data_IF_319519286262
#
_entry.id   IF_319519286262
#
_cell.length_a   1.000
_cell.length_b   1.000
_cell.length_c   1.000
_cell.angle_alpha   90.00
_cell.angle_beta   90.00
_cell.angle_gamma   90.00
#
_symmetry.space_group_name_H-M   'P 1'
#
loop_
_entity.id
_entity.type
_entity.pdbx_description
1 polymer ?
#
# COMPACT_ATOMS: atom_id res chain seq x y z
N UNK A 1 5.56 38.39 21.93
CA UNK A 1 5.14 37.13 21.22
C UNK A 1 4.86 37.19 19.75
N UNK A 2 6.05 36.13 19.45
CA UNK A 2 5.95 36.44 17.86
C UNK A 2 5.45 35.12 17.42
N UNK A 3 3.95 35.37 17.01
CA UNK A 3 3.37 34.76 16.01
C UNK A 3 4.35 33.70 14.84
N UNK A 4 4.34 32.27 15.22
CA UNK A 4 5.29 31.60 14.39
C UNK A 4 4.98 31.66 13.22
N UNK A 5 3.60 32.48 12.32
CA UNK A 5 3.21 32.00 11.11
C UNK A 5 2.92 33.33 10.62
N UNK A 6 3.29 33.77 9.30
CA UNK A 6 2.96 35.17 9.01
C UNK A 6 1.94 35.19 8.20
N UNK A 7 1.52 36.63 7.59
CA UNK A 7 0.06 37.05 7.17
C UNK A 7 0.05 36.45 5.89
N UNK A 8 1.26 35.74 5.07
CA UNK A 8 1.44 35.08 3.60
C UNK A 8 0.74 33.72 4.04
N UNK A 9 1.41 33.28 4.77
CA UNK A 9 1.06 31.59 5.29
C UNK A 9 -0.65 31.64 5.48
N UNK A 10 -0.93 32.59 6.21
CA UNK A 10 -2.30 32.66 6.85
C UNK A 10 -3.31 32.77 5.51
N UNK A 11 -3.00 33.22 4.27
CA UNK A 11 -3.64 33.68 3.09
C UNK A 11 -3.87 32.37 2.06
N UNK A 12 -2.42 31.40 2.13
CA UNK A 12 -2.26 30.71 1.42
C UNK A 12 -3.30 29.01 1.94
N UNK A 13 -3.74 29.52 3.36
CA UNK A 13 -3.70 28.12 3.50
C UNK A 13 -5.25 27.67 3.76
N UNK A 14 -5.68 26.67 3.18
CA UNK A 14 -6.66 25.99 2.82
C UNK A 14 -6.71 24.94 3.30
N UNK A 15 -7.82 25.14 4.30
CA UNK A 15 -7.95 23.62 5.53
C UNK A 15 -8.43 22.50 4.87
N UNK A 16 -9.25 22.99 3.73
CA UNK A 16 -9.42 21.78 3.26
C UNK A 16 -8.23 20.53 2.37
N UNK A 17 -7.36 21.61 1.67
CA UNK A 17 -6.12 21.02 1.04
C UNK A 17 -5.09 20.17 2.26
N UNK A 18 -5.28 20.56 3.04
CA UNK A 18 -4.78 20.02 4.03
C UNK A 18 -5.07 18.37 4.73
N UNK A 19 -6.49 19.03 4.75
CA UNK A 19 -6.86 17.37 4.94
C UNK A 19 -7.04 16.26 3.98
N UNK A 20 -6.90 16.60 2.48
CA UNK A 20 -7.01 15.72 1.35
C UNK A 20 -5.23 15.55 1.14
N UNK A 21 -4.42 15.81 1.84
CA UNK A 21 -2.68 15.89 1.51
C UNK A 21 -2.66 14.71 2.75
N UNK A 22 -3.35 14.87 3.97
CA UNK A 22 -2.86 14.10 5.44
C UNK A 22 -3.58 12.74 4.76
N UNK A 23 -4.76 13.13 4.48
CA UNK A 23 -5.51 11.58 3.52
C UNK A 23 -4.97 10.37 2.96
N UNK A 24 -4.01 11.60 1.85
CA UNK A 24 -2.83 10.73 0.74
C UNK A 24 -1.85 10.34 1.64
N UNK A 25 -1.33 10.86 2.32
CA UNK A 25 0.04 10.52 3.38
C UNK A 25 -0.27 9.27 3.94
N UNK A 26 -1.70 9.31 5.27
CA UNK A 26 -2.24 8.61 5.86
C UNK A 26 -2.12 7.16 4.72
N UNK A 27 -2.95 7.10 4.20
CA UNK A 27 -2.94 6.32 2.77
C UNK A 27 -1.61 5.92 2.33
N UNK A 28 -0.56 6.15 2.13
CA UNK A 28 0.57 5.78 1.38
C UNK A 28 1.58 5.39 2.68
N UNK A 29 0.82 5.82 4.12
CA UNK A 29 1.35 4.92 5.24
C UNK A 29 0.82 3.31 5.02
N UNK A 30 0.05 3.20 5.15
CA UNK A 30 -1.35 2.40 4.93
C UNK A 30 -0.36 1.44 3.85
N UNK A 31 -0.57 1.76 2.77
CA UNK A 31 -0.02 0.85 1.66
C UNK A 31 1.56 0.27 2.23
N UNK A 32 2.39 0.92 2.43
CA UNK A 32 3.97 1.02 2.82
C UNK A 32 3.69 -0.12 3.93
N UNK A 33 2.85 -0.05 5.08
CA UNK A 33 2.69 -1.15 6.03
C UNK A 33 2.03 -2.53 5.43
N UNK A 34 0.94 -2.31 4.27
CA UNK A 34 0.71 -3.80 3.76
C UNK A 34 1.85 -4.35 2.92
N UNK A 35 2.64 -3.62 2.31
CA UNK A 35 4.16 -3.92 1.35
C UNK A 35 5.42 -4.70 2.43
N UNK A 36 5.20 -3.99 3.76
CA UNK A 36 6.01 -4.59 4.90
C UNK A 36 5.70 -5.95 5.45
N UNK A 37 4.55 -6.15 5.22
CA UNK A 37 3.93 -7.28 5.78
C UNK A 37 3.83 -8.43 4.96
N UNK A 38 3.93 -7.75 3.80
CA UNK A 38 4.04 -8.96 2.33
C UNK A 38 5.59 -9.51 2.17
N UNK A 39 6.85 -8.20 2.60
CA UNK A 39 7.85 -8.29 2.79
C UNK A 39 8.29 -9.58 3.73
N UNK A 40 7.63 -9.26 5.11
CA UNK A 40 7.89 -10.16 6.10
C UNK A 40 7.39 -11.80 6.00
N UNK A 41 5.97 -11.66 5.15
CA UNK A 41 5.61 -13.13 4.78
C UNK A 41 6.07 -13.94 3.68
N UNK A 42 6.87 -13.17 2.84
CA UNK A 42 7.51 -13.70 1.64
C UNK A 42 8.78 -14.38 2.49
N UNK A 43 9.41 -13.49 3.62
CA UNK A 43 10.94 -13.71 3.59
C UNK A 43 11.00 -15.08 4.65
N UNK A 44 9.44 -15.30 5.45
CA UNK A 44 9.42 -16.22 6.73
C UNK A 44 9.02 -17.65 5.33
N UNK A 45 8.61 -17.23 4.49
CA UNK A 45 7.38 -18.60 3.53
C UNK A 45 8.57 -19.05 2.71
N UNK A 46 9.98 -18.15 1.83
CA UNK A 46 10.29 -18.16 1.05
C UNK A 46 11.27 -20.22 0.98
N UNK A 47 11.87 -19.73 2.26
CA UNK A 47 12.07 -21.36 2.65
C UNK A 47 11.42 -22.93 2.10
N UNK A 48 10.27 -22.06 2.04
CA UNK A 48 9.06 -23.53 1.14
C UNK A 48 8.74 -23.40 0.50
N UNK A 49 8.80 -22.46 0.16
CA UNK A 49 8.56 -21.94 -1.65
C UNK A 49 9.39 -22.50 -2.72
N UNK A 50 11.02 -22.26 -2.15
CA UNK A 50 12.32 -22.42 -2.75
C UNK A 50 12.40 -23.32 -3.66
N UNK A 51 11.82 -24.19 -3.75
CA UNK A 51 12.03 -24.94 -4.95
C UNK A 51 10.59 -24.80 -6.38
N UNK A 52 9.76 -23.75 -5.84
CA UNK A 52 8.61 -23.68 -6.69
C UNK A 52 9.18 -22.67 -7.44
N UNK A 53 9.94 -21.66 -6.64
CA UNK A 53 9.98 -19.91 -6.81
C UNK A 53 9.51 -19.34 -7.43
N UNK A 54 8.23 -19.26 -6.27
CA UNK A 54 6.87 -18.96 -6.82
C UNK A 54 6.57 -18.68 -4.98
N UNK A 55 5.98 -17.21 -4.75
CA UNK A 55 4.85 -17.15 -3.69
C UNK A 55 3.79 -16.39 -3.83
N UNK A 56 2.73 -17.10 -3.67
CA UNK A 56 1.43 -16.56 -3.29
C UNK A 56 1.02 -16.39 -2.22
N UNK A 57 -0.24 -15.12 -2.57
CA UNK A 57 -1.01 -14.72 -1.23
C UNK A 57 -2.29 -14.26 -2.04
N UNK A 58 -2.96 -14.64 -0.55
CA UNK A 58 -4.63 -13.97 -1.43
C UNK A 58 -4.92 -12.77 -0.86
N UNK A 59 -4.84 -11.35 -1.65
CA UNK A 59 -5.67 -10.66 -0.78
C UNK A 59 -6.42 -10.19 -1.09
N UNK A 60 -7.46 -10.65 0.61
CA UNK A 60 -8.74 -10.61 1.11
C UNK A 60 -8.95 -8.84 1.24
N UNK A 61 -10.22 -8.39 0.55
CA UNK A 61 -10.33 -6.87 1.19
C UNK A 61 -10.37 -6.58 2.50
N UNK A 62 -11.00 -7.86 3.23
CA UNK A 62 -11.22 -7.45 4.57
C UNK A 62 -9.74 -7.48 5.07
N UNK A 63 -8.55 -8.53 4.87
CA UNK A 63 -7.46 -8.62 5.22
C UNK A 63 -6.79 -6.99 4.67
N UNK A 64 -7.01 -6.06 3.58
CA UNK A 64 -7.08 -4.92 3.59
C UNK A 64 -7.56 -3.69 4.30
N UNK A 65 -8.58 -4.18 4.90
CA UNK A 65 -9.84 -3.42 5.86
C UNK A 65 -9.50 -3.61 7.20
N UNK A 66 -9.09 -4.55 7.45
CA UNK A 66 -8.08 -4.71 9.41
C UNK A 66 -7.19 -3.67 9.30
N UNK A 67 -6.08 -3.97 8.32
CA UNK A 67 -5.13 -3.08 7.76
C UNK A 67 -5.03 -1.41 8.06
N UNK A 68 -6.10 -1.31 7.51
CA UNK A 68 -6.38 0.07 6.80
C UNK A 68 -7.63 0.79 7.18
N UNK A 69 -8.32 0.84 8.35
CA UNK A 69 -9.73 0.80 8.60
C UNK A 69 -10.64 2.14 8.50
N UNK A 70 -9.42 3.44 8.63
CA UNK A 70 -10.09 4.83 7.64
C UNK A 70 -10.46 5.05 6.53
N UNK A 71 -10.29 3.73 5.62
CA UNK A 71 -9.99 4.06 3.95
C UNK A 71 -10.99 3.06 3.56
N UNK A 72 -11.49 1.96 4.21
CA UNK A 72 -12.77 0.91 4.28
C UNK A 72 -13.68 1.40 2.77
N UNK A 73 -14.13 2.35 2.45
CA UNK A 73 -14.75 3.03 1.30
C UNK A 73 -13.57 3.02 -0.18
N UNK A 74 -11.99 3.36 0.25
CA UNK A 74 -11.12 3.41 -0.83
C UNK A 74 -10.44 2.48 -1.26
N UNK A 75 -10.66 1.33 -0.59
CA UNK A 75 -10.14 0.11 -0.15
C UNK A 75 -10.84 -0.55 -1.62
N UNK A 76 -11.80 -0.48 -1.88
CA UNK A 76 -12.91 -0.88 -2.83
C UNK A 76 -12.37 -0.59 -4.02
N UNK A 77 -11.98 0.93 -3.79
CA UNK A 77 -11.14 1.72 -5.50
C UNK A 77 -10.28 1.18 -6.56
N UNK A 78 -10.53 1.13 -7.52
CA UNK A 78 -9.53 0.53 -8.67
C UNK A 78 -8.11 1.00 -8.68
N UNK A 79 -8.07 1.62 -8.32
CA UNK A 79 -6.82 2.98 -8.02
C UNK A 79 -5.93 2.44 -6.66
N UNK A 80 -6.69 1.85 -5.94
CA UNK A 80 -5.97 1.34 -4.63
C UNK A 80 -5.46 0.92 -4.81
N UNK A 81 -5.72 -0.47 -5.85
CA UNK A 81 -4.91 -2.02 -5.70
C UNK A 81 -3.87 -1.61 -6.73
N UNK A 82 -3.77 -0.73 -7.60
CA UNK A 82 -3.03 -0.24 -8.63
C UNK A 82 -1.80 0.37 -7.61
N UNK A 83 -1.85 1.49 -6.91
CA UNK A 83 -1.11 1.58 -6.31
C UNK A 83 -0.02 0.94 -5.35
N UNK A 84 -1.04 -0.20 -4.78
CA UNK A 84 -0.42 -0.86 -4.00
C UNK A 84 0.22 -1.91 -4.70
N UNK A 85 0.14 -2.25 -5.99
CA UNK A 85 0.96 -2.97 -6.79
C UNK A 85 2.21 -2.94 -7.62
N UNK A 86 2.10 -1.46 -7.52
CA UNK A 86 3.06 -0.60 -8.25
C UNK A 86 3.95 -0.42 -6.70
N UNK A 87 4.06 -0.18 -6.02
CA UNK A 87 4.74 -0.66 -4.31
C UNK A 87 5.21 -1.96 -4.31
N UNK A 88 4.87 -3.13 -4.55
CA UNK A 88 4.85 -4.13 -4.40
C UNK A 88 6.38 -4.25 -5.91
N UNK A 89 5.92 -4.18 -6.96
CA UNK A 89 6.88 -4.39 -7.83
C UNK A 89 7.74 -3.46 -7.45
N UNK A 90 8.16 -1.78 -6.96
CA UNK A 90 8.89 -1.29 -6.61
C UNK A 90 9.90 -2.22 -5.76
N UNK A 91 9.30 -2.96 -4.80
CA UNK A 91 10.27 -3.91 -3.47
C UNK A 91 10.37 -4.98 -4.17
N UNK A 92 10.20 -6.15 -4.98
CA UNK A 92 10.38 -7.10 -5.35
C UNK A 92 10.99 -6.93 -6.85
N UNK A 93 12.29 -6.13 -7.05
CA UNK A 93 12.98 -5.88 -8.05
C UNK A 93 13.68 -7.14 -8.36
N UNK A 94 13.48 -7.46 -9.68
CA UNK A 94 13.77 -8.77 -10.67
C UNK A 94 12.53 -10.16 -10.67
N UNK A 95 11.48 -10.00 -9.85
CA UNK A 95 10.73 -10.79 -9.80
C UNK A 95 9.31 -10.14 -10.60
N UNK A 96 8.78 -11.44 -11.15
CA UNK A 96 7.60 -11.07 -11.82
C UNK A 96 6.80 -10.60 -11.00
N UNK A 97 5.67 -9.92 -11.20
CA UNK A 97 4.44 -9.68 -10.15
C UNK A 97 3.38 -9.80 -10.87
N UNK A 98 2.39 -10.74 -10.58
CA UNK A 98 1.33 -10.89 -10.89
C UNK A 98 -0.02 -10.85 -10.01
N UNK A 99 -1.09 -10.35 -10.56
CA UNK A 99 -2.49 -10.12 -9.89
C UNK A 99 -3.60 -10.24 -10.88
N UNK A 100 -4.75 -11.58 -10.23
CA UNK A 100 -5.61 -11.63 -10.67
C UNK A 100 -6.93 -11.30 -9.64
N UNK A 101 -7.48 -10.13 -9.81
CA UNK A 101 -8.35 -9.61 -9.78
C UNK A 101 -9.90 -10.70 -9.31
N UNK A 102 -10.23 -11.96 -10.04
CA UNK A 102 -11.06 -12.58 -10.00
C UNK A 102 -10.85 -13.10 -8.64
N UNK A 103 -9.61 -14.01 -8.61
CA UNK A 103 -9.21 -14.90 -7.36
C UNK A 103 -8.78 -13.77 -6.29
N UNK A 104 -8.72 -12.54 -6.62
CA UNK A 104 -7.60 -11.77 -5.49
C UNK A 104 -6.28 -12.28 -5.07
N UNK A 105 -5.61 -13.00 -6.48
CA UNK A 105 -4.50 -13.34 -5.96
C UNK A 105 -3.10 -12.93 -6.33
N UNK A 106 -1.87 -12.50 -5.81
CA UNK A 106 -1.05 -11.88 -5.66
C UNK A 106 0.06 -13.24 -5.69
N UNK A 107 0.51 -13.05 -7.06
CA UNK A 107 1.93 -13.99 -7.33
C UNK A 107 3.24 -13.17 -7.27
N UNK A 108 3.89 -13.78 -6.64
CA UNK A 108 5.49 -13.18 -6.95
C UNK A 108 6.51 -14.50 -7.58
N UNK A 109 6.97 -14.45 -8.92
CA UNK A 109 7.59 -15.31 -8.94
C UNK A 109 9.30 -14.98 -8.95
N UNK A 110 10.03 -15.41 -9.20
CA UNK A 110 11.56 -15.10 -8.71
C UNK A 110 12.38 -16.56 -9.45
N UNK A 111 11.93 -16.94 -10.51
CA UNK A 111 12.45 -17.68 -11.13
C UNK A 111 13.66 -17.55 -12.10
#
# INVERSE_FOLDING_TARGET
MKFPITREQLQAYDPEMEKIEQAEQDLEKGITRLVEQLCTDFKQRMPVYYRYKQYVQYVSVDHLQTTVPQYINRINAPWFIERYLKRVKEMFIGCEVTYTASDAKLIIDWS
#
